data_IF_556773850828
#
_entry.id   IF_556773850828
#
_cell.length_a   1.000
_cell.length_b   1.000
_cell.length_c   1.000
_cell.angle_alpha   90.00
_cell.angle_beta   90.00
_cell.angle_gamma   90.00
#
_symmetry.space_group_name_H-M   'P 1'
#
loop_
_entity.id
_entity.type
_entity.pdbx_description
1 polymer ?
#
# COMPACT_ATOMS: atom_id res chain seq x y z
N UNK A 1 -15.10 7.73 14.24
CA UNK A 1 -13.89 7.14 13.46
C UNK A 1 -12.62 7.23 14.55
N UNK A 2 -11.73 6.24 14.70
CA UNK A 2 -10.41 6.27 15.18
C UNK A 2 -9.58 7.16 14.20
N UNK A 3 -8.57 7.91 14.67
CA UNK A 3 -7.51 8.66 14.01
C UNK A 3 -6.51 7.19 13.11
N UNK A 4 -6.44 7.46 12.60
CA UNK A 4 -5.37 6.59 11.55
C UNK A 4 -6.76 5.34 10.63
N UNK A 5 -7.64 5.16 10.94
CA UNK A 5 -8.54 4.40 10.23
C UNK A 5 -8.98 5.09 8.83
N UNK A 6 -9.32 4.00 7.94
CA UNK A 6 -10.01 4.18 6.36
C UNK A 6 -11.08 4.49 6.78
N UNK A 7 -11.63 5.71 5.83
CA UNK A 7 -12.22 6.68 6.02
C UNK A 7 -13.87 5.48 4.94
N UNK A 8 -14.85 5.94 5.49
CA UNK A 8 -16.22 5.14 4.66
C UNK A 8 -16.22 5.39 2.99
N UNK A 9 -15.38 6.93 2.95
CA UNK A 9 -15.48 7.40 1.65
C UNK A 9 -14.02 6.83 0.95
N UNK A 10 -12.95 6.66 1.81
CA UNK A 10 -11.80 6.00 1.41
C UNK A 10 -12.28 4.80 0.84
N UNK A 11 -13.15 4.42 1.67
CA UNK A 11 -13.08 2.73 1.23
C UNK A 11 -13.96 2.06 -0.18
N UNK A 12 -14.75 3.39 -0.26
CA UNK A 12 -15.89 3.44 -1.41
C UNK A 12 -14.64 3.75 -2.60
N UNK A 13 -13.66 4.80 -2.54
CA UNK A 13 -12.95 5.13 -3.77
C UNK A 13 -12.14 4.06 -3.90
N UNK A 14 -11.55 2.74 -2.67
CA UNK A 14 -10.79 1.44 -2.98
C UNK A 14 -11.36 0.76 -4.07
N UNK A 15 -12.91 0.61 -3.71
CA UNK A 15 -13.57 0.06 -3.78
C UNK A 15 -13.90 0.02 -5.82
N UNK A 16 -14.22 1.43 -6.04
CA UNK A 16 -13.82 2.27 -7.38
C UNK A 16 -12.87 1.61 -8.18
N UNK A 17 -11.57 1.46 -7.76
CA UNK A 17 -10.09 1.34 -7.89
C UNK A 17 -10.08 -0.28 -8.16
N UNK A 18 -10.70 -1.03 -7.47
CA UNK A 18 -11.16 -2.38 -7.61
C UNK A 18 -11.90 -2.67 -8.77
N UNK A 19 -13.01 -1.90 -9.42
CA UNK A 19 -13.95 -2.16 -10.48
C UNK A 19 -13.22 -1.61 -11.58
N UNK A 20 -11.97 -0.68 -11.28
CA UNK A 20 -11.22 -0.31 -12.43
C UNK A 20 -10.63 -1.53 -12.88
N UNK A 21 -9.91 -2.16 -12.17
CA UNK A 21 -8.77 -3.28 -12.14
C UNK A 21 -9.57 -4.58 -12.66
N UNK A 22 -10.84 -4.78 -12.20
CA UNK A 22 -11.86 -5.75 -12.83
C UNK A 22 -11.80 -5.38 -14.61
N UNK A 23 -12.15 -4.33 -15.05
CA UNK A 23 -12.47 -4.01 -16.26
C UNK A 23 -11.19 -4.37 -17.19
N UNK A 24 -9.87 -3.32 -16.42
CA UNK A 24 -9.03 -3.71 -17.14
C UNK A 24 -8.51 -4.88 -17.51
N UNK A 25 -8.48 -5.81 -16.12
CA UNK A 25 -7.43 -7.21 -16.40
C UNK A 25 -8.77 -8.31 -17.15
N UNK A 26 -9.44 -7.89 -16.92
CA UNK A 26 -10.74 -8.62 -17.77
C UNK A 26 -10.90 -8.08 -19.21
N UNK A 27 -10.53 -6.92 -19.60
CA UNK A 27 -10.28 -7.01 -21.57
C UNK A 27 -8.94 -7.78 -21.56
N UNK A 28 -7.91 -8.19 -20.60
CA UNK A 28 -7.10 -8.69 -21.18
C UNK A 28 -6.83 -10.24 -21.08
N UNK A 29 -8.26 -10.46 -20.69
CA UNK A 29 -8.04 -12.40 -20.43
C UNK A 29 -8.08 -13.21 -19.07
N UNK A 30 -7.56 -11.94 -17.90
CA UNK A 30 -6.60 -12.30 -16.95
C UNK A 30 -7.91 -12.34 -15.92
N UNK A 31 -8.77 -11.69 -15.89
CA UNK A 31 -10.32 -12.25 -14.80
C UNK A 31 -11.37 -12.32 -15.81
N UNK A 32 -12.10 -13.64 -15.59
CA UNK A 32 -13.07 -14.03 -16.35
C UNK A 32 -13.90 -12.76 -15.69
N UNK A 33 -15.26 -12.85 -16.66
CA UNK A 33 -16.83 -11.96 -16.35
C UNK A 33 -17.57 -13.16 -15.54
N UNK A 34 -17.58 -12.23 -14.26
CA UNK A 34 -18.88 -12.41 -13.58
C UNK A 34 -18.31 -13.69 -12.18
N UNK A 35 -16.93 -14.24 -12.90
CA UNK A 35 -16.98 -15.37 -11.69
C UNK A 35 -15.99 -15.03 -10.49
N UNK A 36 -15.81 -15.36 -9.64
CA UNK A 36 -15.27 -16.12 -8.35
C UNK A 36 -13.64 -16.20 -8.51
N UNK A 37 -12.44 -15.84 -8.01
CA UNK A 37 -11.08 -16.41 -8.78
C UNK A 37 -11.29 -17.54 -8.21
N UNK A 38 -10.48 -18.51 -8.79
CA UNK A 38 -10.57 -19.85 -8.76
C UNK A 38 -9.39 -20.11 -7.32
N UNK A 39 -9.66 -20.86 -6.66
CA UNK A 39 -8.50 -20.95 -5.58
C UNK A 39 -6.93 -21.09 -5.97
N UNK A 40 -5.93 -19.84 -5.58
CA UNK A 40 -4.47 -20.01 -5.79
C UNK A 40 -4.11 -18.82 -6.91
N UNK A 41 -5.92 -18.90 -7.78
CA UNK A 41 -5.40 -17.77 -8.94
C UNK A 41 -4.99 -16.11 -8.34
N UNK A 42 -5.60 -16.05 -7.29
CA UNK A 42 -5.52 -14.36 -6.73
C UNK A 42 -5.37 -14.87 -5.00
N UNK A 43 -3.84 -13.80 -4.68
CA UNK A 43 -3.74 -13.42 -2.99
C UNK A 43 -3.36 -12.13 -3.22
N UNK A 44 -4.18 -11.89 -1.81
CA UNK A 44 -4.13 -10.45 -1.66
C UNK A 44 -3.10 -10.52 -0.19
N UNK A 45 -2.21 -9.33 0.08
CA UNK A 45 -1.56 -9.52 1.19
C UNK A 45 -2.12 -8.00 1.67
N UNK A 46 -2.02 -8.06 2.83
CA UNK A 46 -2.29 -6.33 3.23
C UNK A 46 -1.08 -6.46 4.59
N UNK A 47 -0.39 -5.09 5.15
CA UNK A 47 0.13 -4.83 6.58
C UNK A 47 -1.11 -4.95 7.79
N UNK A 48 -0.73 -4.73 8.83
CA UNK A 48 -1.80 -5.40 9.59
C UNK A 48 -2.34 -4.08 9.83
N UNK A 49 -2.72 -2.96 9.71
CA UNK A 49 -2.79 -1.57 10.04
C UNK A 49 -4.39 -1.68 9.55
N UNK A 50 -5.47 -1.04 10.50
CA UNK A 50 -6.80 -1.34 9.67
C UNK A 50 -7.15 -0.71 8.69
N UNK A 51 -6.42 0.52 8.62
CA UNK A 51 -6.43 1.38 7.09
C UNK A 51 -6.03 0.23 6.08
N UNK A 52 -4.64 -0.31 5.88
CA UNK A 52 -4.17 -1.51 4.74
C UNK A 52 -5.17 -2.72 4.45
N UNK A 53 -5.76 -3.13 5.67
CA UNK A 53 -6.94 -4.58 5.51
C UNK A 53 -7.77 -3.93 4.81
N UNK A 54 -8.47 -2.63 5.38
CA UNK A 54 -9.80 -2.41 4.99
C UNK A 54 -9.86 -2.12 3.32
N UNK A 55 -8.67 -1.20 3.38
CA UNK A 55 -8.16 -1.08 1.29
C UNK A 55 -7.97 -2.32 1.14
N UNK A 56 -7.22 -3.12 1.22
CA UNK A 56 -7.22 -4.17 -0.08
C UNK A 56 -9.02 -4.90 0.29
N UNK A 57 -9.68 -5.37 1.42
CA UNK A 57 -10.88 -5.53 1.07
C UNK A 57 -11.82 -5.09 0.15
N UNK A 58 -11.75 -3.30 0.18
CA UNK A 58 -12.33 -2.73 -0.58
C UNK A 58 -12.07 -3.29 -2.33
N UNK A 59 -11.05 -2.90 -2.35
CA UNK A 59 -9.95 -3.42 -3.80
C UNK A 59 -10.65 -4.87 -4.66
N UNK A 60 -10.56 -5.80 -3.12
CA UNK A 60 -10.99 -6.77 -3.33
C UNK A 60 -12.52 -7.30 -3.86
N UNK A 61 -13.30 -6.75 -2.96
CA UNK A 61 -14.95 -6.48 -3.56
C UNK A 61 -15.45 -5.50 -4.75
N UNK A 62 -14.05 -4.74 -5.16
CA UNK A 62 -14.70 -4.16 -6.37
C UNK A 62 -14.15 -4.78 -7.50
N UNK A 63 -13.08 -5.78 -7.01
CA UNK A 63 -12.40 -6.68 -8.57
C UNK A 63 -13.55 -7.15 -8.25
N UNK A 64 -14.08 -8.58 -6.84
CA UNK A 64 -14.98 -9.60 -7.41
C UNK A 64 -15.70 -9.36 -6.87
N UNK A 65 -17.36 -8.69 -7.38
CA UNK A 65 -18.44 -8.51 -6.81
C UNK A 65 -19.22 -9.65 -6.23
N UNK A 66 -19.79 -9.72 -5.51
CA UNK A 66 -20.68 -10.90 -5.28
C UNK A 66 -19.89 -12.24 -4.06
N UNK A 67 -18.53 -12.37 -4.95
CA UNK A 67 -17.33 -13.26 -4.32
C UNK A 67 -17.68 -13.35 -3.17
N UNK A 68 -17.58 -14.77 -2.07
CA UNK A 68 -17.37 -15.10 -0.67
C UNK A 68 -16.23 -15.45 -0.66
N UNK A 69 -15.47 -15.39 0.57
CA UNK A 69 -14.19 -15.91 0.85
C UNK A 69 -12.92 -15.23 0.09
N UNK A 70 -13.15 -13.81 -0.38
CA UNK A 70 -11.97 -13.28 -0.85
C UNK A 70 -10.57 -13.76 -0.39
N UNK A 71 -9.39 -14.13 -0.69
CA UNK A 71 -8.25 -14.27 -0.55
C UNK A 71 -7.31 -13.63 -0.12
N UNK A 72 -7.69 -12.47 0.78
CA UNK A 72 -7.01 -11.44 1.39
C UNK A 72 -6.44 -12.02 2.87
N UNK A 73 -5.11 -12.15 2.77
CA UNK A 73 -4.48 -12.25 3.92
C UNK A 73 -3.67 -11.01 4.49
N UNK A 74 -2.91 -11.66 6.20
CA UNK A 74 -1.58 -10.61 6.23
C UNK A 74 -0.58 -11.27 7.42
N UNK A 75 0.03 -10.82 8.03
CA UNK A 75 0.66 -11.43 9.34
C UNK A 75 0.05 -12.05 10.30
N UNK A 76 -0.46 -13.47 10.77
CA UNK A 76 -0.94 -13.95 11.83
C UNK A 76 -1.18 -13.30 13.29
N UNK A 77 0.08 -12.82 13.67
CA UNK A 77 0.33 -11.82 14.82
C UNK A 77 0.43 -10.25 14.44
N UNK A 78 -0.93 -9.44 15.17
CA UNK A 78 -1.14 -8.34 15.13
C UNK A 78 -0.24 -7.66 15.96
N UNK A 79 0.56 -7.88 17.04
CA UNK A 79 1.24 -7.57 17.74
C UNK A 79 2.93 -6.99 17.69
N UNK A 80 3.13 -7.81 16.17
CA UNK A 80 4.50 -7.91 16.22
C UNK A 80 4.32 -7.53 14.18
N UNK A 81 5.38 -5.90 13.82
CA UNK A 81 5.01 -5.55 12.38
C UNK A 81 5.14 -6.55 11.19
N UNK A 82 5.04 -6.65 10.50
CA UNK A 82 5.19 -7.57 9.64
C UNK A 82 6.35 -6.74 8.63
N UNK A 83 7.63 -8.21 9.00
CA UNK A 83 8.31 -7.61 7.95
C UNK A 83 8.61 -7.40 6.67
N UNK A 84 7.38 -7.90 5.46
CA UNK A 84 7.10 -7.24 4.33
C UNK A 84 7.00 -5.55 4.07
N UNK A 85 6.37 -5.06 5.15
CA UNK A 85 5.97 -3.75 4.88
C UNK A 85 7.21 -2.24 5.98
N UNK A 86 7.36 -3.86 6.90
CA UNK A 86 8.33 -3.03 7.99
C UNK A 86 9.67 -3.64 8.30
N UNK A 87 10.55 -3.56 7.68
CA UNK A 87 12.10 -4.16 7.20
C UNK A 87 12.70 -3.89 8.35
N UNK A 88 13.07 -4.53 9.61
CA UNK A 88 14.10 -4.47 10.43
C UNK A 88 15.53 -4.45 9.84
N UNK A 89 16.35 -3.65 10.47
CA UNK A 89 17.74 -4.10 9.88
C UNK A 89 17.94 -5.24 10.98
N UNK A 90 18.74 -5.68 9.92
CA UNK A 90 19.76 -7.63 10.70
C UNK A 90 21.10 -7.53 10.52
N UNK A 91 21.15 -8.50 11.08
CA UNK A 91 22.95 -8.61 10.57
C UNK A 91 23.07 -9.11 9.10
N UNK A 92 22.11 -9.52 8.59
CA UNK A 92 22.32 -10.07 7.13
C UNK A 92 21.85 -8.72 6.11
N UNK A 93 21.09 -8.28 6.74
CA UNK A 93 20.64 -6.60 5.82
C UNK A 93 20.28 -5.32 6.52
N UNK A 94 21.61 -5.02 7.05
CA UNK A 94 22.23 -3.99 7.75
C UNK A 94 21.97 -3.10 7.56
N UNK A 95 21.47 -1.68 8.02
CA UNK A 95 21.33 -0.29 7.61
C UNK A 95 22.01 0.24 8.56
N UNK A 96 23.39 1.06 7.41
CA UNK A 96 24.19 2.03 8.52
C UNK A 96 23.76 3.53 8.44
N UNK A 97 23.47 3.89 9.46
CA UNK A 97 22.80 5.24 9.51
C UNK A 97 23.28 6.51 9.20
N UNK A 98 24.96 6.43 9.51
CA UNK A 98 25.44 7.38 9.21
C UNK A 98 26.00 7.67 7.70
N UNK A 99 25.76 6.22 7.09
CA UNK A 99 25.73 6.19 5.15
C UNK A 99 24.65 6.76 4.77
N UNK A 100 23.29 6.24 5.54
CA UNK A 100 22.21 6.79 5.21
C UNK A 100 22.11 8.11 4.89
N UNK A 101 22.54 8.81 6.13
CA UNK A 101 22.13 10.03 6.49
C UNK A 101 22.82 10.98 5.60
N UNK A 102 24.41 10.51 5.68
CA UNK A 102 25.24 11.43 4.35
C UNK A 102 24.52 10.75 2.95
N UNK A 103 23.80 10.14 2.88
CA UNK A 103 23.27 9.82 1.54
C UNK A 103 22.25 11.00 1.25
N UNK A 104 21.29 11.52 2.08
CA UNK A 104 20.09 11.98 2.54
C UNK A 104 20.46 13.96 2.41
N UNK A 105 21.50 13.54 2.92
CA UNK A 105 22.37 14.93 2.99
C UNK A 105 23.07 15.88 1.73
N UNK A 106 23.62 14.37 1.04
CA UNK A 106 24.14 14.96 -0.52
C UNK A 106 22.70 14.97 -1.43
N UNK A 107 21.71 14.19 -1.09
CA UNK A 107 20.59 14.80 -2.31
C UNK A 107 19.99 16.03 -1.78
N UNK A 108 20.34 16.36 -0.34
CA UNK A 108 19.48 17.72 -0.28
C UNK A 108 20.55 18.78 -0.39
N UNK A 109 21.71 18.47 -0.44
CA UNK A 109 22.64 19.66 -1.52
C UNK A 109 23.31 20.23 -0.04
N UNK A 110 23.55 19.27 0.52
CA UNK A 110 24.41 19.35 2.31
C UNK A 110 23.78 19.86 3.32
N UNK A 111 22.64 20.73 3.14
CA UNK A 111 22.05 20.79 3.75
C UNK A 111 20.22 20.90 3.90
N UNK A 112 19.32 21.04 4.75
CA UNK A 112 18.26 21.05 4.82
C UNK A 112 17.70 22.49 3.74
N UNK A 113 18.70 23.48 4.31
CA UNK A 113 18.49 24.94 3.78
C UNK A 113 18.68 24.62 2.40
N UNK A 114 19.52 24.27 1.85
CA UNK A 114 19.67 23.89 0.27
C UNK A 114 18.40 23.62 -0.21
N UNK A 115 18.06 22.41 0.43
CA UNK A 115 16.57 22.18 -0.14
C UNK A 115 15.65 22.46 -0.25
N UNK A 116 15.07 23.74 1.19
CA UNK A 116 14.37 24.48 0.84
C UNK A 116 14.53 25.41 0.21
N UNK A 117 15.71 26.10 -0.15
CA UNK A 117 15.91 27.24 -1.30
C UNK A 117 15.49 26.64 -2.55
N UNK A 118 15.70 25.34 -2.85
CA UNK A 118 15.74 24.80 -4.32
C UNK A 118 14.24 24.30 -4.44
N UNK A 119 13.42 24.33 -3.53
CA UNK A 119 12.09 23.90 -3.59
C UNK A 119 11.03 25.26 -3.14
N UNK A 120 11.62 26.59 -2.91
CA UNK A 120 10.79 27.13 -2.26
C UNK A 120 9.61 27.72 -3.17
N UNK A 121 9.79 27.85 -4.56
CA UNK A 121 8.80 27.73 -5.69
C UNK A 121 7.54 26.89 -5.47
N UNK A 122 7.67 25.66 -5.14
CA UNK A 122 6.88 24.64 -5.24
C UNK A 122 6.18 24.57 -4.32
N UNK A 123 7.11 25.03 -2.58
CA UNK A 123 6.43 24.70 -1.59
C UNK A 123 5.61 26.06 -1.10
N UNK A 124 5.70 27.33 -1.91
CA UNK A 124 5.04 28.40 -1.79
C UNK A 124 3.31 28.29 -2.97
N UNK A 125 3.56 27.16 -3.41
CA UNK A 125 2.65 27.49 -4.05
C UNK A 125 1.19 25.93 -3.41
N UNK A 126 1.00 26.05 -2.75
CA UNK A 126 0.26 25.55 -1.87
C UNK A 126 -0.06 26.12 -0.55
#
# INVERSE_FOLDING_TARGET
>A
MAPGFLSPRGEELMRLMGTYYRVLYGGRGLIQADDCPTAGTVAAWTDLDQRTRATGAAILAGMYPRCANLPLRNQANFTVPDPIFHPQPTASCPMNGAANQAAVMARLGGSFASALQNYAPQLTMM
#
